data_IF_464179835535
#
_entry.id   IF_464179835535
#
_cell.length_a   1.000
_cell.length_b   1.000
_cell.length_c   1.000
_cell.angle_alpha   90.00
_cell.angle_beta   90.00
_cell.angle_gamma   90.00
#
_symmetry.space_group_name_H-M   'P 1'
#
loop_
_entity.id
_entity.type
_entity.pdbx_description
1 polymer ?
#
# COMPACT_ATOMS: atom_id res chain seq x y z
N UNK A 1 -2.78 -12.18 5.51
CA UNK A 1 -1.86 -10.79 5.89
C UNK A 1 -1.62 -10.27 4.62
N UNK A 2 -1.76 -8.90 5.06
CA UNK A 2 -1.38 -8.12 3.85
C UNK A 2 -0.15 -7.02 4.11
N UNK A 3 0.23 -7.21 2.88
CA UNK A 3 1.77 -6.56 2.88
C UNK A 3 2.09 -5.40 1.77
N UNK A 4 2.44 -4.45 2.58
CA UNK A 4 2.57 -2.94 1.33
C UNK A 4 3.74 -2.95 0.99
N UNK A 5 4.19 -2.89 -0.66
CA UNK A 5 5.26 -2.68 -0.96
C UNK A 5 5.66 -1.45 -1.12
N UNK A 6 6.55 -0.61 -1.31
CA UNK A 6 6.94 0.78 -1.88
C UNK A 6 8.61 0.30 -2.33
N UNK A 7 8.31 0.71 -3.52
CA UNK A 7 9.43 0.30 -4.64
C UNK A 7 10.17 -0.79 -4.26
N UNK A 8 9.42 -2.16 -4.63
CA UNK A 8 9.92 -3.18 -3.78
C UNK A 8 10.07 -3.46 -2.54
N UNK A 9 10.26 -2.80 -1.67
CA UNK A 9 10.63 -3.13 -0.10
C UNK A 9 9.27 -2.99 0.78
N UNK A 10 9.25 -4.06 1.63
CA UNK A 10 7.77 -4.39 2.65
C UNK A 10 7.85 -3.58 3.34
N UNK A 11 7.05 -3.13 3.59
CA UNK A 11 6.66 -1.63 4.61
C UNK A 11 5.87 -2.32 5.96
N UNK A 12 6.61 -2.51 6.95
CA UNK A 12 6.04 -3.43 7.87
C UNK A 12 5.12 -2.46 8.62
N UNK A 13 5.11 -1.15 8.92
CA UNK A 13 4.22 0.04 9.28
C UNK A 13 2.49 -0.30 8.55
N UNK A 14 2.90 -0.74 7.49
CA UNK A 14 1.41 -1.09 6.89
C UNK A 14 1.24 -2.13 6.45
N UNK A 15 1.67 -3.07 7.24
CA UNK A 15 1.34 -4.86 7.48
C UNK A 15 0.05 -5.10 8.01
N UNK A 16 -1.02 -5.23 7.85
CA UNK A 16 -2.01 -5.80 8.14
C UNK A 16 -2.73 -6.99 8.09
N UNK A 17 -3.20 -7.07 9.01
CA UNK A 17 -3.90 -9.09 9.31
C UNK A 17 -5.61 -8.61 8.90
N UNK A 18 -5.71 -8.89 7.68
CA UNK A 18 -7.24 -8.94 7.90
C UNK A 18 -8.27 -10.08 6.63
N UNK A 19 -9.23 -10.22 6.34
CA UNK A 19 -9.82 -11.20 5.86
C UNK A 19 -9.71 -11.72 4.38
N UNK A 20 -9.43 -12.86 3.96
CA UNK A 20 -9.02 -12.56 2.48
C UNK A 20 -10.19 -11.75 1.62
N UNK A 21 -11.48 -12.26 1.92
CA UNK A 21 -12.65 -11.70 1.14
C UNK A 21 -12.41 -10.04 0.95
N UNK A 22 -11.53 -9.89 2.37
CA UNK A 22 -11.16 -8.10 2.49
C UNK A 22 -10.26 -7.65 1.83
N UNK A 23 -9.21 -8.45 1.85
CA UNK A 23 -7.94 -8.17 1.41
C UNK A 23 -7.97 -7.05 0.39
N UNK A 24 -8.44 -7.88 -0.74
CA UNK A 24 -8.41 -6.41 -2.26
C UNK A 24 -8.49 -5.37 -1.98
N UNK A 25 -10.14 -5.46 -1.33
CA UNK A 25 -10.59 -3.78 -1.33
C UNK A 25 -9.83 -3.25 -0.39
N UNK A 26 -9.56 -3.83 0.59
CA UNK A 26 -8.95 -3.11 1.62
C UNK A 26 -7.26 -2.37 0.89
N UNK A 27 -6.49 -3.49 0.33
CA UNK A 27 -5.17 -3.19 -0.48
C UNK A 27 -5.50 -1.78 -1.31
N UNK A 28 -6.65 -2.09 -2.00
CA UNK A 28 -6.75 -1.06 -3.23
C UNK A 28 -6.89 0.65 -2.25
N UNK A 29 -7.91 0.70 -1.68
CA UNK A 29 -8.09 1.85 -0.58
C UNK A 29 -6.95 2.37 0.01
N UNK A 30 -5.90 1.44 0.45
CA UNK A 30 -4.70 2.05 0.91
C UNK A 30 -3.76 2.39 0.27
N UNK A 31 -3.60 1.65 -1.23
CA UNK A 31 -2.55 1.85 -2.51
C UNK A 31 -3.32 3.72 -3.00
N UNK A 32 -4.69 3.60 -3.19
CA UNK A 32 -5.59 4.78 -3.60
C UNK A 32 -4.90 6.01 -2.23
N UNK A 33 -5.25 5.78 -1.22
CA UNK A 33 -5.27 6.63 0.10
C UNK A 33 -3.21 7.32 -0.28
N UNK A 34 -2.59 6.26 -0.05
CA UNK A 34 -1.14 6.50 -0.32
C UNK A 34 -0.96 7.20 -1.52
N UNK A 35 -1.35 7.41 -2.52
CA UNK A 35 -1.21 7.67 -3.75
C UNK A 35 -1.84 9.53 -3.51
N UNK A 36 -2.44 9.46 -2.80
CA UNK A 36 -3.28 10.79 -1.97
C UNK A 36 -2.28 11.47 -1.15
N UNK A 37 -1.46 10.75 -0.25
CA UNK A 37 -0.61 11.02 0.75
C UNK A 37 0.46 11.83 0.22
N UNK A 38 0.55 10.87 -0.36
CA UNK A 38 2.67 10.36 -1.11
C UNK A 38 2.88 11.83 -2.36
N UNK A 39 3.21 12.90 -1.84
CA UNK A 39 3.00 14.23 -3.11
C UNK A 39 4.31 13.76 -3.82
N UNK A 40 4.02 14.03 -5.40
CA UNK A 40 4.84 13.50 -6.26
C UNK A 40 6.32 14.39 -6.29
N UNK A 41 7.23 13.06 -6.32
CA UNK A 41 8.53 13.52 -6.33
C UNK A 41 9.29 13.44 -7.87
N UNK A 42 10.54 13.59 -7.50
CA UNK A 42 11.28 14.08 -9.15
C UNK A 42 11.48 12.12 -9.58
N UNK A 43 11.21 11.40 -8.79
CA UNK A 43 10.86 9.72 -9.24
C UNK A 43 9.60 8.99 -9.12
N UNK A 44 9.37 7.88 -9.73
CA UNK A 44 8.51 7.23 -9.35
C UNK A 44 8.35 6.28 -8.49
N UNK A 45 6.81 6.62 -8.01
CA UNK A 45 7.06 5.33 -6.62
C UNK A 45 6.31 4.22 -6.98
N UNK A 46 6.36 3.49 -6.38
CA UNK A 46 5.71 2.22 -7.32
C UNK A 46 4.60 1.57 -5.75
N UNK A 47 3.74 1.44 -6.03
CA UNK A 47 3.31 0.98 -4.90
C UNK A 47 2.19 -0.35 -5.24
#
# INVERSE_FOLDING_TARGET
>A
KLDILLNGEPVDALSTLTHFDNAQSFGRRMCEKLKELIPRQQFDIAI
#
